data_IF_460852875020
#
_entry.id   IF_460852875020
#
_cell.length_a   1.000
_cell.length_b   1.000
_cell.length_c   1.000
_cell.angle_alpha   90.00
_cell.angle_beta   90.00
_cell.angle_gamma   90.00
#
_symmetry.space_group_name_H-M   'P 1'
#
loop_
_entity.id
_entity.type
_entity.pdbx_description
1 polymer ?
#
# COMPACT_ATOMS: atom_id res chain seq x y z
N UNK A 1 31.89 5.55 33.38
CA UNK A 1 31.38 5.85 34.44
C UNK A 1 30.19 6.62 34.07
N UNK A 2 28.88 6.13 34.14
CA UNK A 2 28.17 6.20 35.09
C UNK A 2 27.34 7.69 35.08
N UNK A 3 26.18 8.11 34.25
CA UNK A 3 24.62 7.92 34.50
C UNK A 3 24.01 8.23 33.37
N UNK A 4 22.70 7.10 33.31
CA UNK A 4 21.76 6.54 33.95
C UNK A 4 20.63 7.65 34.62
N UNK A 5 19.92 8.30 34.04
CA UNK A 5 18.86 8.52 34.70
C UNK A 5 17.54 8.39 34.33
N UNK A 6 16.60 7.41 34.36
CA UNK A 6 15.59 6.24 34.66
C UNK A 6 14.37 7.30 34.71
N UNK A 7 12.99 6.79 34.32
CA UNK A 7 11.63 7.67 34.72
C UNK A 7 11.28 7.85 35.42
N UNK A 8 9.98 8.41 36.32
CA UNK A 8 9.18 7.73 36.11
C UNK A 8 7.56 8.63 35.80
N UNK A 9 6.64 8.28 35.46
CA UNK A 9 5.79 7.08 35.88
C UNK A 9 4.21 8.13 36.00
N UNK A 10 3.54 7.86 34.60
CA UNK A 10 1.86 7.67 35.20
C UNK A 10 1.28 9.43 35.68
N UNK A 11 0.52 10.12 34.44
CA UNK A 11 -1.12 10.23 35.14
C UNK A 11 -1.48 11.18 33.79
N UNK A 12 -2.02 10.25 33.22
CA UNK A 12 -3.52 11.44 32.45
C UNK A 12 -4.85 10.16 32.38
N UNK A 13 -5.18 9.74 33.71
CA UNK A 13 -6.36 8.74 33.13
C UNK A 13 -7.70 9.33 34.10
N UNK A 14 -8.54 9.54 33.31
CA UNK A 14 -9.78 10.34 33.85
C UNK A 14 -10.21 11.45 33.82
N UNK A 15 -11.90 12.25 33.61
CA UNK A 15 -12.96 10.79 33.53
C UNK A 15 -13.66 12.25 32.65
N UNK A 16 -14.50 11.54 31.92
CA UNK A 16 -16.41 12.05 31.91
C UNK A 16 -16.92 10.74 32.01
N UNK A 17 -17.92 11.03 32.98
CA UNK A 17 -19.31 11.25 33.61
C UNK A 17 -20.46 9.61 33.18
N UNK A 18 -20.04 8.70 33.86
CA UNK A 18 -21.54 8.13 34.53
C UNK A 18 -23.39 8.76 33.51
N UNK A 19 -23.99 8.03 33.48
CA UNK A 19 -25.33 8.10 33.83
C UNK A 19 -26.21 6.85 33.49
N UNK A 20 -26.91 6.40 35.08
CA UNK A 20 -27.40 5.18 35.19
C UNK A 20 -28.29 4.41 34.29
N UNK A 21 -29.04 3.61 35.14
CA UNK A 21 -30.09 2.93 35.32
C UNK A 21 -29.88 1.77 35.68
N UNK A 22 -31.02 1.11 37.32
CA UNK A 22 -30.92 -0.09 38.09
C UNK A 22 -32.18 0.02 38.08
N UNK A 23 -32.47 -1.43 38.57
CA UNK A 23 -33.40 -2.47 38.26
C UNK A 23 -33.53 -3.37 38.18
N UNK A 24 -33.19 -4.13 39.76
CA UNK A 24 -33.14 -6.19 39.96
C UNK A 24 -35.27 -6.18 39.80
N UNK A 25 -35.48 -6.94 39.76
CA UNK A 25 -36.46 -7.89 40.29
C UNK A 25 -36.68 -9.66 39.94
N UNK A 26 -36.68 -10.20 40.52
CA UNK A 26 -36.63 -11.52 40.44
C UNK A 26 -38.45 -12.26 39.63
N UNK A 27 -37.48 -13.63 39.30
CA UNK A 27 -38.77 -14.56 39.09
C UNK A 27 -39.15 -15.67 37.80
N UNK A 28 -38.82 -16.74 38.18
CA UNK A 28 -39.24 -18.29 37.43
C UNK A 28 -38.83 -18.50 35.77
N UNK A 29 -38.73 -19.39 35.44
CA UNK A 29 -38.75 -20.64 34.60
C UNK A 29 -39.88 -20.70 34.62
N UNK A 30 -39.50 -20.53 32.70
CA UNK A 30 -40.66 -22.29 31.90
C UNK A 30 -39.49 -22.46 30.91
N UNK A 31 -39.43 -23.66 30.71
CA UNK A 31 -38.73 -24.42 29.73
C UNK A 31 -39.45 -24.54 28.32
N UNK A 32 -39.74 -24.32 27.35
CA UNK A 32 -40.01 -24.36 26.17
C UNK A 32 -38.84 -24.39 24.70
N UNK A 33 -38.96 -25.82 24.76
CA UNK A 33 -37.70 -26.29 23.80
C UNK A 33 -38.41 -25.87 22.53
N UNK A 34 -37.44 -25.30 21.40
CA UNK A 34 -37.43 -25.26 19.86
C UNK A 34 -36.22 -25.01 19.84
N UNK A 35 -35.33 -26.72 18.98
CA UNK A 35 -34.19 -26.78 18.20
C UNK A 35 -34.32 -25.50 16.72
N UNK A 36 -33.45 -23.91 17.40
CA UNK A 36 -33.10 -24.01 16.43
C UNK A 36 -31.66 -24.55 15.94
N UNK A 37 -31.52 -25.03 14.65
CA UNK A 37 -30.29 -25.59 14.30
C UNK A 37 -29.52 -24.54 14.09
N UNK A 38 -28.36 -24.82 14.98
CA UNK A 38 -27.26 -23.89 14.86
C UNK A 38 -26.57 -24.65 13.56
N UNK A 39 -26.84 -23.90 12.27
CA UNK A 39 -26.36 -24.10 11.11
C UNK A 39 -25.63 -23.26 11.73
N UNK A 40 -23.99 -23.03 11.89
CA UNK A 40 -23.06 -22.71 12.01
C UNK A 40 -22.45 -22.62 9.83
N UNK A 41 -23.04 -21.89 10.05
CA UNK A 41 -22.50 -21.06 8.40
C UNK A 41 -21.13 -20.82 8.48
N UNK A 42 -20.47 -21.78 7.80
CA UNK A 42 -19.08 -22.25 8.20
C UNK A 42 -18.34 -20.97 6.19
N UNK A 43 -18.48 -20.11 6.76
CA UNK A 43 -18.26 -18.83 6.19
C UNK A 43 -17.08 -19.30 5.40
N UNK A 44 -16.76 -20.17 4.38
CA UNK A 44 -15.36 -20.17 3.81
C UNK A 44 -14.75 -19.15 4.26
N UNK A 45 -13.43 -19.61 5.42
CA UNK A 45 -12.74 -18.13 5.34
C UNK A 45 -11.91 -17.35 3.82
N UNK A 46 -11.70 -18.65 2.72
CA UNK A 46 -11.12 -17.99 1.74
C UNK A 46 -11.93 -16.60 0.95
N UNK A 47 -13.28 -16.43 1.30
CA UNK A 47 -14.19 -16.09 0.75
C UNK A 47 -14.21 -14.60 1.17
N UNK A 48 -13.69 -14.31 3.02
CA UNK A 48 -13.48 -12.85 3.62
C UNK A 48 -11.94 -12.53 3.52
N UNK A 49 -10.71 -13.12 3.13
CA UNK A 49 -9.40 -13.02 3.08
C UNK A 49 -9.14 -12.56 2.00
N UNK A 50 -7.83 -11.80 1.65
CA UNK A 50 -7.44 -10.95 0.62
C UNK A 50 -6.11 -11.98 0.45
N UNK A 51 -5.83 -12.56 -0.69
CA UNK A 51 -4.40 -13.06 -0.90
C UNK A 51 -3.70 -12.21 -1.99
N UNK A 52 -2.11 -11.74 -1.44
CA UNK A 52 -1.18 -10.45 -2.48
C UNK A 52 -0.16 -11.63 -2.18
N UNK A 53 0.51 -12.10 -3.46
CA UNK A 53 1.65 -12.60 -3.49
C UNK A 53 2.82 -11.61 -3.95
N UNK A 54 3.85 -11.14 -2.91
CA UNK A 54 5.14 -10.41 -3.09
C UNK A 54 6.08 -11.10 -3.63
N UNK A 55 6.49 -10.85 -4.87
CA UNK A 55 7.76 -11.46 -5.63
C UNK A 55 8.96 -11.17 -4.59
N UNK A 56 10.30 -12.85 -4.97
CA UNK A 56 11.43 -12.28 -4.11
C UNK A 56 12.26 -11.53 -4.86
N UNK A 57 11.54 -11.33 -5.33
CA UNK A 57 13.05 -9.44 -6.71
C UNK A 57 13.26 -8.70 -5.49
N UNK A 58 11.79 -8.10 -5.12
CA UNK A 58 11.17 -6.93 -3.71
C UNK A 58 11.96 -6.85 -2.89
N UNK A 59 12.49 -7.80 -2.56
CA UNK A 59 13.20 -8.01 -1.02
C UNK A 59 14.16 -9.12 -0.96
N UNK A 60 15.11 -9.16 -2.26
CA UNK A 60 15.97 -9.90 -2.25
C UNK A 60 17.66 -8.95 -1.59
N UNK A 61 18.09 -9.28 -0.53
CA UNK A 61 19.45 -9.17 0.39
C UNK A 61 18.75 -8.78 1.83
N UNK A 62 17.58 -8.50 1.50
CA UNK A 62 16.79 -7.88 2.97
C UNK A 62 16.70 -9.21 3.97
N UNK A 63 16.49 -8.94 4.98
CA UNK A 63 16.22 -9.97 6.39
C UNK A 63 15.26 -10.36 6.08
N UNK A 64 14.62 -11.19 5.98
CA UNK A 64 12.82 -11.72 5.16
C UNK A 64 12.34 -12.02 6.86
N UNK A 65 12.69 -12.70 8.14
CA UNK A 65 12.43 -12.87 8.77
C UNK A 65 11.83 -11.37 9.75
N UNK A 66 12.51 -10.37 9.36
CA UNK A 66 12.11 -8.67 9.48
C UNK A 66 10.70 -8.12 8.82
N UNK A 67 10.89 -8.33 7.21
CA UNK A 67 9.68 -8.35 6.80
C UNK A 67 8.56 -8.75 7.24
N UNK A 68 8.65 -10.61 7.24
CA UNK A 68 7.39 -11.07 8.29
C UNK A 68 6.60 -10.33 9.24
N UNK A 69 7.76 -10.23 10.28
CA UNK A 69 7.04 -9.56 11.64
C UNK A 69 7.09 -8.20 10.89
N UNK A 70 8.00 -7.17 10.42
CA UNK A 70 6.80 -5.99 9.96
C UNK A 70 5.21 -6.29 9.47
N UNK A 71 5.29 -7.10 8.72
CA UNK A 71 3.90 -7.53 7.46
C UNK A 71 2.81 -7.57 9.14
N UNK A 72 3.66 -8.40 9.67
CA UNK A 72 2.27 -8.97 10.97
C UNK A 72 2.12 -7.91 12.11
N UNK A 73 3.18 -6.78 11.93
CA UNK A 73 2.69 -5.84 13.31
C UNK A 73 1.63 -4.79 12.28
N UNK A 74 1.50 -4.93 11.13
CA UNK A 74 1.13 -4.04 10.15
C UNK A 74 -0.76 -4.54 9.92
N UNK A 75 -1.06 -5.28 10.48
CA UNK A 75 -2.09 -5.95 10.60
C UNK A 75 -2.49 -7.29 9.55
N UNK A 76 -1.02 -7.51 9.09
CA UNK A 76 -1.21 -8.90 8.03
C UNK A 76 -1.65 -10.15 9.37
N UNK A 77 -2.06 -10.80 8.96
CA UNK A 77 -2.91 -12.37 10.09
C UNK A 77 -1.80 -12.88 10.14
N UNK A 78 -1.65 -13.19 8.31
CA UNK A 78 -0.47 -14.48 7.71
C UNK A 78 0.08 -14.51 6.87
N UNK A 79 1.26 -15.19 7.16
CA UNK A 79 2.46 -14.61 5.76
C UNK A 79 3.13 -16.06 5.80
N UNK A 80 3.14 -16.20 4.29
CA UNK A 80 3.50 -17.66 3.69
C UNK A 80 4.72 -17.47 2.98
N UNK A 81 5.47 -18.43 3.23
CA UNK A 81 6.76 -18.61 2.57
C UNK A 81 6.77 -19.69 1.57
N UNK A 82 6.71 -19.17 0.43
CA UNK A 82 6.64 -20.12 -1.10
C UNK A 82 8.27 -20.66 -1.49
N UNK A 83 7.80 -22.05 -2.02
CA UNK A 83 9.27 -22.43 -2.21
C UNK A 83 9.99 -21.50 -3.34
N UNK A 84 9.14 -20.87 -4.41
CA UNK A 84 9.70 -19.50 -4.93
C UNK A 84 10.49 -18.77 -4.46
N UNK A 85 10.65 -18.71 -3.08
CA UNK A 85 11.04 -17.38 -2.34
C UNK A 85 10.02 -16.65 -2.26
N UNK A 86 9.15 -16.43 -2.93
CA UNK A 86 8.07 -15.08 -2.88
C UNK A 86 6.70 -15.51 -1.35
N UNK A 87 6.78 -14.23 -0.95
CA UNK A 87 5.95 -14.58 0.50
C UNK A 87 3.69 -14.25 -0.20
N UNK A 88 3.51 -14.77 0.60
CA UNK A 88 1.99 -14.86 0.14
C UNK A 88 1.68 -14.10 1.61
N UNK A 89 1.06 -12.72 1.41
CA UNK A 89 0.20 -11.80 2.85
C UNK A 89 -1.37 -12.18 2.32
N UNK A 90 -1.65 -13.08 3.32
CA UNK A 90 -3.42 -12.83 3.66
C UNK A 90 -3.81 -12.16 4.76
N UNK A 91 -5.00 -11.30 4.11
CA UNK A 91 -5.36 -9.95 5.40
C UNK A 91 -6.90 -10.32 5.10
N UNK A 92 -8.04 -9.53 5.91
CA UNK A 92 -8.75 -9.53 5.58
C UNK A 92 -9.01 -8.02 4.91
N UNK A 93 -10.15 -8.15 4.16
CA UNK A 93 -10.65 -7.55 2.84
C UNK A 93 -10.49 -5.74 3.46
N UNK A 94 -10.80 -5.88 5.04
CA UNK A 94 -10.79 -4.37 5.42
C UNK A 94 -9.54 -4.13 5.53
N UNK A 95 -8.64 -4.89 6.12
CA UNK A 95 -7.35 -4.53 5.99
C UNK A 95 -6.80 -4.29 4.80
N UNK A 96 -7.23 -4.61 3.92
CA UNK A 96 -6.67 -4.75 2.30
C UNK A 96 -7.36 -3.42 1.83
N UNK A 97 -8.37 -3.04 2.02
CA UNK A 97 -8.97 -1.51 1.61
C UNK A 97 -8.47 -0.82 2.04
N UNK A 98 -8.15 -0.75 3.72
CA UNK A 98 -7.04 0.26 4.23
C UNK A 98 -5.81 0.46 3.58
N UNK A 99 -5.09 -0.69 3.40
CA UNK A 99 -3.71 -0.53 2.78
C UNK A 99 -3.72 0.50 1.18
N UNK A 100 -4.77 -0.33 0.89
CA UNK A 100 -4.89 0.37 -0.32
C UNK A 100 -5.19 1.90 -0.35
N UNK A 101 -6.28 2.21 0.28
CA UNK A 101 -6.28 3.78 0.53
C UNK A 101 -5.14 4.65 1.03
N UNK A 102 -4.30 3.78 1.71
CA UNK A 102 -2.83 4.71 2.04
C UNK A 102 -2.06 4.67 1.16
N UNK A 103 -1.70 3.26 0.19
CA UNK A 103 -1.04 3.27 -0.84
C UNK A 103 -1.72 4.52 -1.86
N UNK A 104 -2.63 4.64 -2.07
CA UNK A 104 -3.46 5.43 -2.89
C UNK A 104 -3.28 7.27 -2.46
N UNK A 105 -3.29 7.58 -1.26
CA UNK A 105 -2.94 8.63 -0.93
C UNK A 105 -1.55 9.11 -0.85
N UNK A 106 -0.63 8.09 -0.07
CA UNK A 106 1.14 7.94 -0.77
C UNK A 106 1.12 8.49 -2.11
N UNK A 107 0.96 7.84 -2.56
CA UNK A 107 0.94 8.17 -4.66
C UNK A 107 1.06 9.56 -4.49
N UNK A 108 -0.61 10.06 -4.22
CA UNK A 108 -1.08 10.77 -4.83
C UNK A 108 -0.47 12.83 -4.15
N UNK A 109 0.29 12.43 -2.95
CA UNK A 109 1.12 13.09 -2.03
C UNK A 109 2.25 13.21 -2.66
N UNK A 110 2.73 11.91 -3.32
CA UNK A 110 4.01 12.62 -4.22
C UNK A 110 4.16 12.68 -5.18
N UNK A 111 3.04 12.68 -6.44
CA UNK A 111 2.58 13.27 -7.22
C UNK A 111 2.36 15.14 -7.04
N UNK A 112 1.92 15.36 -5.83
CA UNK A 112 1.81 16.64 -5.33
C UNK A 112 3.25 17.25 -5.26
N UNK A 113 4.30 16.46 -4.52
CA UNK A 113 5.35 16.92 -4.07
C UNK A 113 6.14 17.20 -5.31
N UNK A 114 6.31 16.26 -6.43
CA UNK A 114 6.88 16.60 -8.00
C UNK A 114 6.10 18.05 -8.71
N UNK A 115 4.84 18.07 -8.26
CA UNK A 115 4.82 19.25 -9.23
C UNK A 115 5.11 20.56 -7.98
N UNK A 116 5.28 20.32 -7.12
CA UNK A 116 5.49 21.55 -6.28
C UNK A 116 6.90 22.09 -5.76
N UNK A 117 7.87 20.87 -5.76
CA UNK A 117 9.32 20.95 -5.92
C UNK A 117 10.40 21.51 -6.25
N UNK A 118 11.17 21.87 -6.07
CA UNK A 118 12.19 23.02 -6.68
C UNK A 118 13.24 22.07 -7.22
N UNK A 119 13.53 20.81 -6.39
CA UNK A 119 14.29 19.90 -6.98
C UNK A 119 13.76 19.13 -8.46
N UNK A 120 12.22 19.19 -8.90
CA UNK A 120 12.43 19.18 -9.97
C UNK A 120 11.91 19.92 -10.72
N UNK A 121 12.63 20.67 -11.31
CA UNK A 121 12.12 22.23 -11.45
C UNK A 121 11.84 22.18 -13.46
N UNK A 122 11.99 20.56 -13.69
CA UNK A 122 11.30 20.91 -15.28
C UNK A 122 9.93 20.45 -15.50
N UNK A 123 9.36 19.56 -13.98
CA UNK A 123 7.85 19.14 -13.87
C UNK A 123 6.92 20.18 -13.60
N UNK A 124 6.19 20.40 -14.42
CA UNK A 124 5.14 21.02 -14.32
C UNK A 124 3.71 20.62 -13.92
N UNK A 125 3.52 19.03 -14.14
CA UNK A 125 2.08 18.77 -13.62
C UNK A 125 2.34 17.60 -14.07
N UNK A 126 1.47 16.41 -13.31
CA UNK A 126 1.22 14.92 -13.59
C UNK A 126 0.34 14.41 -13.54
N UNK A 127 -0.42 13.98 -14.27
CA UNK A 127 -1.42 13.40 -14.05
C UNK A 127 -1.25 11.90 -14.40
N UNK A 128 -2.38 11.09 -13.57
CA UNK A 128 -2.76 9.70 -13.87
C UNK A 128 -3.97 9.55 -13.92
N UNK A 129 -3.97 8.19 -14.15
CA UNK A 129 -5.28 6.99 -14.01
C UNK A 129 -5.40 6.89 -12.74
N UNK A 130 -6.91 6.09 -12.72
CA UNK A 130 -7.02 5.67 -11.72
C UNK A 130 -6.84 4.22 -10.75
N UNK A 131 -5.80 3.47 -11.43
CA UNK A 131 -5.30 2.62 -11.25
C UNK A 131 -3.78 2.60 -11.01
N UNK A 132 -3.48 3.63 -11.01
CA UNK A 132 -1.87 3.97 -10.95
C UNK A 132 -1.29 3.25 -12.00
N UNK A 133 -1.91 2.96 -13.35
CA UNK A 133 -1.01 2.12 -14.10
C UNK A 133 -0.48 3.20 -15.73
N UNK A 134 -0.93 3.80 -15.60
CA UNK A 134 -0.48 5.07 -16.52
C UNK A 134 -0.46 7.18 -15.64
N UNK A 135 0.85 7.35 -16.19
CA UNK A 135 1.02 8.53 -15.96
C UNK A 135 1.37 9.42 -16.34
N UNK A 136 1.06 10.62 -16.36
CA UNK A 136 1.48 11.82 -18.09
C UNK A 136 2.40 12.68 -17.31
N UNK A 137 3.86 13.42 -17.25
CA UNK A 137 4.79 13.91 -16.55
C UNK A 137 4.63 15.49 -17.82
N UNK A 138 4.07 16.09 -17.53
CA UNK A 138 4.12 17.52 -18.35
C UNK A 138 5.20 18.25 -17.74
N UNK A 139 6.33 18.59 -18.87
CA UNK A 139 7.01 19.26 -18.27
C UNK A 139 7.54 20.10 -19.27
N UNK A 140 8.78 21.04 -18.83
CA UNK A 140 9.59 22.10 -19.54
C UNK A 140 10.53 20.96 -20.44
N UNK A 141 10.26 21.11 -21.38
CA UNK A 141 11.03 19.57 -22.32
C UNK A 141 12.91 20.28 -22.13
N UNK A 142 13.45 21.10 -22.51
CA UNK A 142 14.97 21.90 -22.25
C UNK A 142 15.52 21.63 -21.03
N UNK A 143 14.53 22.14 -20.35
CA UNK A 143 15.30 21.55 -18.97
C UNK A 143 15.51 19.93 -18.20
N UNK A 144 14.13 19.27 -18.97
CA UNK A 144 13.94 17.68 -18.70
C UNK A 144 14.95 16.77 -19.09
N UNK A 145 15.31 17.12 -20.29
CA UNK A 145 16.13 16.19 -21.12
C UNK A 145 17.69 16.64 -20.62
N UNK A 146 18.28 14.94 -20.24
CA UNK A 146 19.89 15.08 -19.58
C UNK A 146 19.46 15.38 -18.42
N UNK A 147 18.42 15.71 -17.50
CA UNK A 147 18.06 16.38 -15.99
C UNK A 147 18.02 14.95 -15.77
N UNK A 148 18.34 15.44 -13.69
CA UNK A 148 17.75 14.19 -12.85
C UNK A 148 16.14 14.14 -12.92
N UNK A 149 15.64 14.82 -13.12
CA UNK A 149 14.31 14.97 -13.21
C UNK A 149 13.76 13.91 -13.97
N UNK A 150 14.60 13.54 -14.89
CA UNK A 150 13.78 11.89 -16.04
C UNK A 150 13.67 11.06 -14.64
N UNK A 151 14.37 10.73 -13.40
CA UNK A 151 13.96 9.56 -12.18
C UNK A 151 13.09 9.77 -12.08
N UNK A 152 12.14 11.10 -12.11
CA UNK A 152 11.02 11.36 -11.59
C UNK A 152 9.79 10.29 -12.23
N UNK A 153 10.05 9.78 -13.66
CA UNK A 153 9.21 9.07 -14.26
C UNK A 153 9.27 7.42 -13.74
N UNK A 154 10.69 6.83 -13.09
CA UNK A 154 10.85 5.86 -12.62
C UNK A 154 10.29 5.56 -11.23
N UNK A 155 10.32 6.83 -10.40
CA UNK A 155 10.15 6.88 -9.36
C UNK A 155 8.32 6.46 -9.35
N UNK A 156 7.67 7.18 -9.85
CA UNK A 156 6.31 6.73 -10.19
C UNK A 156 5.76 5.71 -10.87
N UNK A 157 6.62 4.82 -11.86
CA UNK A 157 6.31 3.43 -11.98
C UNK A 157 6.56 2.74 -11.18
N UNK A 158 7.84 2.80 -10.41
CA UNK A 158 7.48 2.10 -8.93
C UNK A 158 6.30 1.89 -8.36
N UNK A 159 6.18 3.37 -7.90
CA UNK A 159 4.46 3.29 -7.30
C UNK A 159 3.80 3.18 -7.52
N UNK A 160 3.14 3.05 -8.90
CA UNK A 160 2.19 2.45 -10.17
C UNK A 160 2.34 0.93 -10.01
N UNK A 161 3.85 0.55 -9.64
CA UNK A 161 3.76 -0.88 -10.02
C UNK A 161 3.26 -1.46 -8.36
N UNK A 162 4.04 -1.06 -7.23
CA UNK A 162 3.66 -1.11 -6.27
C UNK A 162 2.08 -1.13 -5.87
N UNK A 163 1.43 -0.33 -6.43
CA UNK A 163 -0.25 -0.23 -6.02
C UNK A 163 -1.02 -1.63 -6.68
N UNK A 164 -0.51 -1.76 -8.06
CA UNK A 164 -0.91 -2.82 -8.76
C UNK A 164 -1.00 -4.44 -8.67
N UNK A 165 0.57 -4.61 -7.84
CA UNK A 165 0.69 -5.61 -6.68
C UNK A 165 -0.06 -5.77 -5.75
N UNK A 166 -0.07 -5.35 -5.40
CA UNK A 166 -0.83 -4.90 -4.15
C UNK A 166 -2.60 -5.06 -4.18
N UNK A 167 -2.94 -4.13 -5.40
CA UNK A 167 -4.49 -4.44 -5.91
C UNK A 167 -4.58 -6.13 -6.24
N UNK A 168 -3.63 -6.97 -6.24
CA UNK A 168 -3.52 -8.40 -6.41
C UNK A 168 -3.75 -8.79 -7.63
N UNK A 169 -2.83 -7.82 -9.02
CA UNK A 169 -2.51 -8.07 -10.69
C UNK A 169 -1.33 -9.06 -10.21
N UNK A 170 -1.52 -9.74 -10.87
CA UNK A 170 -0.18 -11.25 -11.44
C UNK A 170 1.15 -9.93 -11.74
N UNK A 171 2.01 -10.74 -11.11
CA UNK A 171 3.44 -10.26 -11.08
C UNK A 171 3.81 -10.27 -12.54
N UNK A 172 3.25 -10.57 -13.70
CA UNK A 172 3.64 -11.01 -15.44
C UNK A 172 2.78 -10.02 -15.78
N UNK A 173 1.99 -9.14 -15.20
CA UNK A 173 0.89 -8.42 -16.00
C UNK A 173 0.82 -7.04 -15.00
N UNK A 174 2.01 -6.56 -14.00
CA UNK A 174 2.06 -4.89 -13.09
C UNK A 174 2.69 -3.87 -14.59
N UNK A 175 2.25 -3.42 -15.18
CA UNK A 175 3.14 -3.07 -16.22
C UNK A 175 2.25 -1.35 -15.75
N UNK A 176 3.72 -0.43 -16.18
CA UNK A 176 3.23 1.15 -16.13
C UNK A 176 4.06 2.17 -17.18
N UNK A 177 2.98 2.70 -17.68
CA UNK A 177 3.42 3.77 -18.78
C UNK A 177 3.58 5.07 -18.43
N UNK A 178 5.05 5.75 -18.19
CA UNK A 178 4.57 7.11 -18.49
C UNK A 178 4.45 7.94 -19.54
N UNK A 179 4.34 8.91 -19.46
CA UNK A 179 4.11 9.80 -20.72
C UNK A 179 4.98 11.09 -20.41
N UNK A 180 5.78 11.29 -21.17
CA UNK A 180 6.15 12.20 -21.02
C UNK A 180 6.63 13.21 -22.09
N UNK A 181 5.04 14.49 -21.98
CA UNK A 181 4.76 16.06 -22.50
C UNK A 181 5.42 16.45 -22.71
N UNK A 182 6.04 17.64 -23.56
CA UNK A 182 6.39 18.94 -23.51
C UNK A 182 5.09 19.60 -23.47
N UNK A 183 5.00 20.67 -22.47
CA UNK A 183 4.20 22.08 -21.87
C UNK A 183 3.93 22.63 -22.92
N UNK A 184 4.73 22.70 -23.72
CA UNK A 184 4.94 23.97 -24.81
C UNK A 184 3.92 23.93 -26.17
N UNK A 185 4.07 22.81 -26.36
CA UNK A 185 2.81 22.09 -27.34
C UNK A 185 2.10 21.35 -27.08
N UNK A 186 1.91 20.24 -25.98
CA UNK A 186 1.47 19.55 -25.56
C UNK A 186 1.56 17.89 -26.17
N UNK A 187 2.64 18.04 -26.59
CA UNK A 187 2.99 16.48 -27.71
C UNK A 187 3.61 15.84 -26.59
N UNK A 188 3.29 14.47 -26.50
CA UNK A 188 4.25 13.36 -26.09
C UNK A 188 5.39 12.88 -26.66
N UNK A 189 6.67 13.14 -26.43
CA UNK A 189 7.67 13.12 -27.19
C UNK A 189 8.77 12.03 -26.52
N UNK A 190 8.07 11.47 -25.58
CA UNK A 190 8.77 10.04 -24.87
C UNK A 190 7.82 9.40 -24.41
N UNK A 191 7.72 8.25 -24.09
CA UNK A 191 7.15 7.42 -23.37
C UNK A 191 7.72 5.85 -22.82
N UNK A 192 7.95 5.87 -21.88
CA UNK A 192 8.73 5.08 -21.07
C UNK A 192 7.82 3.89 -20.15
N UNK A 193 7.85 2.30 -20.52
CA UNK A 193 7.09 1.10 -20.08
C UNK A 193 7.96 0.48 -19.06
N UNK A 194 7.36 0.52 -17.81
CA UNK A 194 8.05 -0.51 -16.87
C UNK A 194 7.17 -1.54 -16.43
N UNK A 195 7.95 -2.38 -16.00
CA UNK A 195 9.35 -3.27 -15.91
C UNK A 195 10.25 -3.39 -17.68
N UNK A 196 9.75 -2.98 -18.48
CA UNK A 196 10.24 -3.60 -20.37
C UNK A 196 11.51 -2.32 -19.96
N UNK A 197 11.85 -1.28 -19.87
CA UNK A 197 12.99 -0.34 -19.46
C UNK A 197 13.82 -0.66 -18.87
N UNK A 198 13.52 -1.35 -17.71
CA UNK A 198 14.75 -2.19 -16.94
C UNK A 198 15.54 -3.44 -17.43
N UNK A 199 14.85 -3.82 -18.44
CA UNK A 199 15.07 -4.90 -19.00
C UNK A 199 15.97 -4.53 -19.88
N UNK A 200 15.65 -3.69 -20.64
CA UNK A 200 16.53 -3.36 -22.26
C UNK A 200 18.08 -2.68 -21.52
N UNK A 201 18.11 -1.94 -20.61
CA UNK A 201 19.01 -1.82 -19.92
C UNK A 201 20.64 -2.78 -19.46
N UNK A 202 19.58 -4.20 -19.42
CA UNK A 202 20.88 -5.35 -19.17
C UNK A 202 21.57 -5.90 -20.21
N UNK A 203 21.03 -5.58 -21.28
CA UNK A 203 21.43 -6.20 -22.90
C UNK A 203 22.55 -5.86 -23.67
N UNK A 204 22.68 -4.51 -22.78
CA UNK A 204 23.95 -3.49 -23.04
C UNK A 204 25.67 -3.77 -22.48
#
# INVERSE_FOLDING_TARGET
>A
MKKLLILPLILLLGILLVACSQGDESGKKKEGAEKASEETLKVDKGLLNVEVTIPATLYKGQDIDSIISEAKNSGIKEVIKNDDGSLTYKMSKSEHKKMMKELKERIVKSVEELKTSEDFASINDVAYNKSFSEFTLTVNKEKFEGSFDALASFGLALAGMYYQLFNGADVEHYKVTVYIKDESNGEVFDTMVYPDELNENNDK
#
